data_IF_913559793086
#
_entry.id   IF_913559793086
#
_cell.length_a   1.000
_cell.length_b   1.000
_cell.length_c   1.000
_cell.angle_alpha   90.00
_cell.angle_beta   90.00
_cell.angle_gamma   90.00
#
_symmetry.space_group_name_H-M   'P 1'
#
loop_
_entity.id
_entity.type
_entity.pdbx_description
1 polymer ?
#
# COMPACT_ATOMS: atom_id res chain seq x y z
N UNK A 1 -3.83 -21.69 10.16
CA UNK A 1 -4.10 -21.28 9.35
C UNK A 1 -3.24 -19.72 9.69
N UNK A 2 -2.86 -18.95 9.34
CA UNK A 2 -2.82 -17.63 9.32
C UNK A 2 -3.85 -16.72 8.77
N UNK A 3 -4.96 -15.65 9.40
CA UNK A 3 -5.14 -14.67 8.95
C UNK A 3 -5.47 -13.25 8.61
N UNK A 4 -5.36 -12.45 7.51
CA UNK A 4 -5.15 -11.25 7.75
C UNK A 4 -6.14 -10.55 7.18
N UNK A 5 -5.81 -9.51 7.56
CA UNK A 5 -6.86 -8.44 7.13
C UNK A 5 -6.76 -7.46 6.08
N UNK A 6 -7.55 -6.87 5.00
CA UNK A 6 -6.89 -6.08 3.84
C UNK A 6 -7.70 -4.80 4.30
N UNK A 7 -7.66 -3.83 4.01
CA UNK A 7 -8.77 -2.32 4.19
C UNK A 7 -7.88 -1.32 3.35
N UNK A 8 -8.88 -0.56 2.63
CA UNK A 8 -8.53 0.75 2.47
C UNK A 8 -8.46 1.80 3.51
N UNK A 9 -7.39 2.37 3.89
CA UNK A 9 -7.53 3.31 4.73
C UNK A 9 -7.49 4.84 4.15
N UNK A 10 -9.03 5.38 4.94
CA UNK A 10 -9.76 6.36 4.08
C UNK A 10 -9.95 7.39 5.53
N UNK A 11 -10.63 8.80 5.38
CA UNK A 11 -11.12 9.72 5.97
C UNK A 11 -12.76 9.17 6.54
N UNK A 12 -13.32 7.97 6.14
CA UNK A 12 -14.73 7.50 6.77
C UNK A 12 -14.17 5.83 6.65
N UNK A 13 -13.07 5.47 6.91
CA UNK A 13 -12.83 4.27 7.51
C UNK A 13 -12.92 4.29 9.16
N UNK A 14 -13.00 2.96 9.57
CA UNK A 14 -12.40 3.19 10.65
C UNK A 14 -11.14 3.74 11.24
N UNK A 15 -11.06 3.91 12.07
CA UNK A 15 -8.97 4.58 12.62
C UNK A 15 -8.45 3.15 11.97
N UNK A 16 -7.09 3.81 12.14
CA UNK A 16 -6.26 2.35 11.47
C UNK A 16 -5.62 1.69 12.65
N UNK A 17 -5.26 3.00 13.82
CA UNK A 17 -4.81 2.18 15.09
C UNK A 17 -5.96 1.68 15.56
N UNK A 18 -7.32 2.06 15.79
CA UNK A 18 -8.26 1.42 16.51
C UNK A 18 -8.34 0.25 15.70
N UNK A 19 -8.15 -0.14 14.79
CA UNK A 19 -8.68 -1.51 14.06
C UNK A 19 -7.40 -2.21 13.92
N UNK A 20 -5.95 -1.40 14.15
CA UNK A 20 -5.17 -2.55 14.45
C UNK A 20 -4.67 -3.02 15.98
N UNK A 21 -5.24 -2.57 16.95
CA UNK A 21 -5.25 -3.15 18.29
C UNK A 21 -6.67 -4.00 18.37
N UNK A 22 -7.62 -3.81 17.63
CA UNK A 22 -8.86 -4.92 17.93
C UNK A 22 -7.86 -6.43 16.51
N UNK A 23 -7.86 -6.06 15.88
CA UNK A 23 -7.35 -6.99 14.99
C UNK A 23 -6.21 -8.02 15.81
N UNK A 24 -5.19 -7.17 16.53
CA UNK A 24 -4.33 -8.15 17.21
C UNK A 24 -5.33 -8.40 18.23
N UNK A 25 -6.06 -7.94 19.14
CA UNK A 25 -6.71 -8.42 20.46
C UNK A 25 -7.95 -9.87 19.81
N UNK A 26 -7.81 -10.10 18.84
CA UNK A 26 -8.53 -10.84 18.10
C UNK A 26 -7.77 -11.59 17.56
N UNK A 27 -6.04 -11.91 17.31
CA UNK A 27 -5.21 -12.69 16.96
C UNK A 27 -5.64 -12.96 15.90
N UNK A 28 -5.54 -11.73 14.54
CA UNK A 28 -5.24 -11.94 13.65
C UNK A 28 -3.73 -11.35 13.24
N UNK A 29 -3.08 -12.15 12.39
CA UNK A 29 -1.60 -12.14 12.04
C UNK A 29 -1.21 -11.25 11.46
N UNK A 30 -2.37 -10.23 10.51
CA UNK A 30 -1.84 -9.00 9.61
C UNK A 30 -2.64 -8.11 9.11
N UNK A 31 -2.58 -7.18 9.20
CA UNK A 31 -3.30 -6.15 8.18
C UNK A 31 -2.36 -5.15 6.88
N UNK A 32 -3.20 -5.24 6.24
CA UNK A 32 -2.57 -4.70 5.22
C UNK A 32 -3.44 -3.41 4.60
N UNK A 33 -2.74 -2.76 3.79
CA UNK A 33 -3.39 -1.21 3.32
C UNK A 33 -3.10 -1.29 1.49
N UNK A 34 -3.84 -0.86 0.54
CA UNK A 34 -3.26 -0.87 -0.85
C UNK A 34 -2.79 0.93 -0.92
N UNK A 35 -2.09 1.45 -2.50
CA UNK A 35 -1.50 2.23 -2.52
C UNK A 35 -2.10 2.92 -3.89
N UNK A 36 -2.54 3.84 -3.67
CA UNK A 36 -2.75 4.73 -4.81
C UNK A 36 -2.61 6.19 -4.75
N UNK A 37 -2.11 6.94 -5.47
CA UNK A 37 -0.87 8.40 -5.29
C UNK A 37 -1.72 8.92 -5.48
N UNK A 38 -2.84 8.70 -6.64
CA UNK A 38 -3.73 9.47 -7.24
C UNK A 38 -4.90 9.27 -7.83
N UNK A 39 -6.11 9.76 -8.18
CA UNK A 39 -6.97 8.80 -9.38
C UNK A 39 -7.12 10.11 -10.25
N UNK A 40 -6.60 9.65 -11.55
CA UNK A 40 -6.46 10.49 -12.76
C UNK A 40 -8.38 10.59 -13.21
N UNK A 41 -8.41 11.70 -13.68
CA UNK A 41 -9.67 12.24 -14.10
C UNK A 41 -10.09 10.94 -15.29
N UNK A 42 -8.83 10.87 -16.13
CA UNK A 42 -8.83 10.24 -17.49
C UNK A 42 -9.15 8.46 -16.69
N UNK A 43 -9.89 7.98 -17.60
CA UNK A 43 -10.60 6.39 -17.02
C UNK A 43 -10.35 5.84 -18.59
N UNK A 44 -8.82 5.95 -19.49
CA UNK A 44 -8.62 4.87 -20.53
C UNK A 44 -8.81 3.51 -19.52
N UNK A 45 -8.08 3.32 -18.85
CA UNK A 45 -7.87 2.10 -17.94
C UNK A 45 -9.15 1.92 -17.06
N UNK A 46 -9.92 0.65 -17.85
CA UNK A 46 -10.99 0.48 -17.04
C UNK A 46 -10.86 -0.17 -15.83
N UNK A 47 -11.62 0.10 -14.61
CA UNK A 47 -11.40 -0.77 -13.57
C UNK A 47 -11.49 -1.81 -13.47
N UNK A 48 -10.00 -3.23 -12.66
CA UNK A 48 -10.00 -4.64 -13.03
C UNK A 48 -10.98 -5.07 -12.77
N UNK A 49 -11.37 -4.90 -11.50
CA UNK A 49 -13.52 -5.46 -11.39
C UNK A 49 -14.76 -5.10 -11.83
N UNK A 50 -14.41 -4.17 -12.81
CA UNK A 50 -15.43 -4.07 -13.98
C UNK A 50 -16.49 -3.28 -13.46
N UNK A 51 -17.15 -2.01 -14.05
CA UNK A 51 -18.20 -1.03 -14.01
C UNK A 51 -16.88 0.46 -13.12
N UNK A 52 -17.48 1.10 -12.27
CA UNK A 52 -17.01 2.35 -11.97
C UNK A 52 -16.18 2.32 -11.01
N UNK A 53 -15.38 2.95 -10.72
CA UNK A 53 -14.61 2.82 -10.03
C UNK A 53 -14.85 3.26 -8.49
N UNK A 54 -14.52 2.42 -7.30
CA UNK A 54 -14.96 2.21 -6.23
C UNK A 54 -14.54 3.66 -5.50
N UNK A 55 -15.15 4.72 -5.03
CA UNK A 55 -14.99 5.88 -4.23
C UNK A 55 -13.39 5.78 -3.08
N UNK A 56 -13.52 4.11 -2.61
CA UNK A 56 -12.59 4.08 -1.61
C UNK A 56 -11.02 4.10 -2.26
N UNK A 57 -10.67 4.26 -3.64
CA UNK A 57 -9.69 4.04 -4.36
C UNK A 57 -9.00 5.79 -4.56
N UNK A 58 -9.86 6.60 -4.46
CA UNK A 58 -9.44 8.63 -4.99
C UNK A 58 -9.37 9.08 -3.05
N UNK A 59 -9.79 7.86 -2.28
CA UNK A 59 -9.87 8.44 -0.65
C UNK A 59 -8.51 7.39 -0.47
N UNK A 60 -7.82 6.44 -0.86
CA UNK A 60 -6.87 5.55 0.15
C UNK A 60 -5.47 6.91 0.78
N UNK A 61 -4.94 6.39 2.19
CA UNK A 61 -4.19 7.40 2.42
C UNK A 61 -3.06 6.49 1.72
N UNK A 62 -1.75 7.43 1.86
CA UNK A 62 -0.42 7.01 2.29
C UNK A 62 -0.03 6.13 2.42
N UNK A 63 -0.16 4.66 2.05
CA UNK A 63 0.38 3.36 2.70
C UNK A 63 1.54 3.54 3.68
N UNK A 64 2.32 4.21 3.98
CA UNK A 64 3.35 4.43 5.05
C UNK A 64 3.21 5.22 6.09
N UNK A 65 2.41 5.77 5.75
CA UNK A 65 1.87 7.02 6.64
C UNK A 65 0.69 5.86 8.16
N UNK A 66 0.00 5.33 7.36
CA UNK A 66 -1.14 4.65 8.00
C UNK A 66 -0.56 3.54 8.45
N UNK A 67 0.32 2.83 7.96
CA UNK A 67 0.80 1.35 8.73
C UNK A 67 1.99 1.93 9.52
N UNK A 68 2.42 3.44 9.74
CA UNK A 68 2.80 3.42 11.02
C UNK A 68 2.28 3.86 12.48
N UNK A 69 1.06 4.26 12.08
CA UNK A 69 0.12 4.59 12.95
C UNK A 69 -0.04 3.40 13.68
N UNK A 70 -0.80 2.47 12.92
CA UNK A 70 -1.06 1.21 12.68
C UNK A 70 -0.11 -0.09 13.58
N UNK A 71 1.26 0.33 12.93
CA UNK A 71 2.61 -0.38 13.83
C UNK A 71 2.39 0.08 15.37
N UNK A 72 2.39 1.85 15.54
CA UNK A 72 2.14 2.07 17.04
C UNK A 72 1.72 1.76 17.64
N UNK A 73 0.57 1.31 17.33
CA UNK A 73 -0.45 0.76 18.05
C UNK A 73 -0.50 -0.58 18.47
N UNK A 74 0.21 -1.38 18.54
CA UNK A 74 0.35 -2.73 17.91
C UNK A 74 1.76 -3.24 18.60
N UNK A 75 2.05 -4.92 19.37
CA UNK A 75 2.92 -5.10 19.80
C UNK A 75 3.99 -5.86 18.79
N UNK A 76 2.44 -7.08 18.10
CA UNK A 76 2.74 -8.38 17.13
C UNK A 76 2.35 -8.11 16.10
N UNK A 77 1.25 -7.19 15.79
CA UNK A 77 0.49 -7.30 13.99
C UNK A 77 1.67 -7.10 13.42
N UNK A 78 1.76 -7.78 12.17
CA UNK A 78 1.95 -7.71 11.03
C UNK A 78 1.38 -6.47 10.57
N UNK A 79 2.17 -5.44 10.21
CA UNK A 79 1.52 -4.37 9.05
C UNK A 79 2.51 -4.27 7.67
N UNK A 80 1.32 -4.16 6.67
CA UNK A 80 1.93 -4.75 5.58
C UNK A 80 1.19 -3.64 4.13
N UNK A 81 1.96 -3.36 2.87
CA UNK A 81 1.91 -3.23 1.99
C UNK A 81 0.73 -4.23 0.69
N UNK A 82 -0.39 -4.04 0.79
CA UNK A 82 -1.31 -4.66 -0.27
C UNK A 82 -1.82 -4.24 -1.95
N UNK A 83 -0.87 -3.13 -1.99
CA UNK A 83 0.47 -3.11 -2.87
C UNK A 83 1.42 -1.72 -2.70
N UNK A 84 2.11 -1.80 -2.46
CA UNK A 84 3.47 -0.86 -3.13
C UNK A 84 3.27 -0.83 -4.18
N UNK A 85 3.38 0.63 -4.99
CA UNK A 85 3.28 0.77 -6.41
C UNK A 85 4.90 1.25 -6.74
N UNK A 86 5.62 0.35 -6.50
CA UNK A 86 7.14 0.50 -6.57
C UNK A 86 7.41 1.27 -7.61
N UNK A 87 6.80 0.95 -9.05
CA UNK A 87 7.24 1.81 -9.99
C UNK A 87 6.61 3.43 -10.31
N UNK A 88 6.10 3.73 -9.38
CA UNK A 88 5.24 5.26 -9.28
C UNK A 88 6.13 5.50 -8.22
N UNK A 89 7.46 5.44 -7.40
CA UNK A 89 8.11 6.06 -6.48
C UNK A 89 9.46 5.80 -6.64
N UNK A 90 9.69 6.80 -5.87
CA UNK A 90 11.26 7.03 -5.82
C UNK A 90 12.19 5.60 -4.54
N UNK A 91 12.98 5.57 -5.79
CA UNK A 91 13.70 3.73 -4.85
C UNK A 91 14.67 4.25 -4.20
N UNK A 92 15.38 5.40 -3.72
CA UNK A 92 16.20 5.70 -2.28
C UNK A 92 15.36 5.58 -1.31
N UNK A 93 14.24 6.64 -1.35
CA UNK A 93 13.05 7.27 -0.72
C UNK A 93 12.67 6.24 0.04
N UNK A 94 12.32 5.53 -0.84
CA UNK A 94 11.42 4.12 -0.73
C UNK A 94 11.63 3.60 0.28
N UNK A 95 13.16 2.76 -0.03
CA UNK A 95 13.79 1.97 0.95
C UNK A 95 14.04 2.88 2.03
N UNK A 96 14.28 3.74 2.39
CA UNK A 96 14.50 4.44 3.60
C UNK A 96 13.16 4.62 4.22
N UNK A 97 12.08 4.61 3.91
CA UNK A 97 10.77 4.74 4.32
C UNK A 97 10.73 3.40 4.94
N UNK A 98 10.95 2.30 3.50
CA UNK A 98 10.81 1.00 4.28
C UNK A 98 11.60 0.57 5.78
N UNK A 99 12.98 0.92 5.44
CA UNK A 99 14.05 0.35 6.74
C UNK A 99 13.27 1.04 7.87
N UNK A 100 12.74 2.30 7.92
CA UNK A 100 12.63 3.04 9.12
C UNK A 100 11.25 2.52 9.69
N UNK A 101 10.24 2.49 8.94
CA UNK A 101 9.06 1.23 9.18
C UNK A 101 8.91 -0.29 9.71
N UNK A 102 9.93 -0.67 8.93
CA UNK A 102 10.70 -2.01 9.88
C UNK A 102 11.78 -2.24 10.87
N UNK A 103 12.09 -0.80 11.08
CA UNK A 103 13.06 -1.00 12.62
C UNK A 103 12.14 -0.75 13.58
N UNK A 104 10.92 0.36 13.47
CA UNK A 104 10.12 1.15 14.36
C UNK A 104 8.81 0.00 14.43
N UNK A 105 8.62 -0.93 13.88
CA UNK A 105 7.53 -1.55 13.76
C UNK A 105 8.25 -3.59 14.88
N UNK A 106 9.81 -2.85 14.86
CA UNK A 106 10.45 -4.29 15.04
C UNK A 106 10.49 -5.35 14.25
N UNK A 107 10.79 -5.32 12.90
CA UNK A 107 10.87 -6.56 12.00
C UNK A 107 9.25 -6.89 11.72
N UNK A 108 8.10 -6.23 11.78
CA UNK A 108 6.60 -7.02 11.84
C UNK A 108 6.17 -6.58 10.49
N UNK A 109 6.98 -5.33 9.58
CA UNK A 109 6.79 -4.86 8.59
C UNK A 109 6.99 -5.68 7.48
N UNK A 110 5.78 -6.12 6.24
CA UNK A 110 5.91 -6.90 5.46
C UNK A 110 5.30 -5.89 4.15
N UNK A 111 6.53 -5.91 3.26
CA UNK A 111 6.43 -5.33 1.74
C UNK A 111 5.93 -5.85 0.55
N UNK A 112 4.45 -5.95 0.54
CA UNK A 112 4.44 -6.13 -0.92
C UNK A 112 4.59 -5.06 -1.85
N UNK A 113 5.02 -6.07 -3.06
CA UNK A 113 5.80 -4.82 -4.56
C UNK A 113 4.48 -5.25 -5.66
N UNK A 114 4.26 -4.61 -6.48
CA UNK A 114 3.10 -4.33 -7.54
C UNK A 114 3.36 -3.44 -8.49
N UNK A 115 2.91 -4.11 -9.60
CA UNK A 115 3.58 -2.89 -10.73
C UNK A 115 2.57 -2.02 -11.23
N UNK A 116 1.23 -1.75 -10.51
CA UNK A 116 -0.07 -0.67 -10.58
C UNK A 116 -0.66 -1.34 -11.87
N UNK A 117 -1.84 -1.01 -11.86
CA UNK A 117 -2.56 -1.26 -13.71
C UNK A 117 -3.23 -0.37 -14.43
N UNK A 118 -3.62 0.78 -13.18
CA UNK A 118 -3.78 2.45 -14.30
C UNK A 118 -2.71 2.60 -14.75
N UNK A 119 -2.90 2.76 -16.10
CA UNK A 119 -1.96 3.45 -17.20
C UNK A 119 -1.55 5.11 -16.96
N UNK A 120 -2.89 5.88 -16.94
CA UNK A 120 -2.55 7.21 -16.28
C UNK A 120 -2.56 7.80 -15.28
N UNK A 121 -2.56 6.80 -14.42
CA UNK A 121 -1.64 6.95 -12.50
C UNK A 121 0.00 6.92 -12.54
N UNK A 122 0.27 6.26 -13.63
CA UNK A 122 1.53 5.64 -13.87
C UNK A 122 2.07 6.42 -15.03
N UNK A 123 1.69 6.92 -15.80
CA UNK A 123 2.47 7.68 -16.65
C UNK A 123 2.88 9.42 -15.93
N UNK A 124 1.52 9.39 -15.45
CA UNK A 124 1.52 10.65 -14.35
C UNK A 124 2.75 10.77 -13.38
N UNK A 125 3.38 9.74 -13.06
CA UNK A 125 4.47 9.37 -12.76
C UNK A 125 6.04 9.49 -13.53
N UNK A 126 5.94 9.97 -14.72
CA UNK A 126 6.84 9.39 -15.81
C UNK A 126 7.01 7.82 -16.49
N UNK A 127 6.10 7.07 -16.38
CA UNK A 127 6.22 5.79 -16.10
C UNK A 127 5.49 5.18 -17.46
N UNK A 128 6.21 4.54 -18.59
CA UNK A 128 5.30 3.75 -19.48
C UNK A 128 4.87 2.59 -18.99
N UNK A 129 3.25 2.19 -18.93
CA UNK A 129 3.08 1.18 -18.54
C UNK A 129 3.93 -0.55 -19.49
N UNK A 130 4.29 -0.85 -20.39
CA UNK A 130 4.95 -1.65 -20.43
C UNK A 130 5.90 -2.01 -20.22
N UNK A 131 7.02 -1.25 -19.31
CA UNK A 131 8.07 -0.86 -18.18
C UNK A 131 7.97 -1.45 -17.36
N UNK A 132 6.83 -1.05 -16.53
CA UNK A 132 6.58 -1.07 -15.11
C UNK A 132 7.15 -2.43 -14.44
N UNK A 133 7.25 -3.64 -15.00
CA UNK A 133 8.00 -4.90 -14.34
C UNK A 133 9.39 -4.69 -14.23
N UNK A 134 9.70 -4.43 -15.63
CA UNK A 134 11.21 -3.92 -15.66
C UNK A 134 11.45 -2.86 -14.89
N UNK A 135 10.83 -1.52 -14.41
CA UNK A 135 11.23 -0.79 -13.61
C UNK A 135 11.04 -1.29 -12.04
N UNK A 136 10.35 -2.75 -11.96
CA UNK A 136 10.20 -2.82 -10.54
C UNK A 136 11.47 -3.77 -10.26
N UNK A 137 11.87 -4.93 -11.14
CA UNK A 137 13.36 -5.35 -10.89
C UNK A 137 14.34 -4.66 -10.69
N UNK A 138 14.62 -3.64 -11.12
CA UNK A 138 15.70 -2.43 -11.60
C UNK A 138 16.22 -2.07 -10.19
N UNK A 139 14.29 -1.82 -9.66
CA UNK A 139 14.59 -0.76 -8.32
C UNK A 139 14.55 -1.44 -7.09
N UNK A 140 14.40 -3.17 -7.14
CA UNK A 140 14.59 -4.22 -6.54
C UNK A 140 15.77 -4.04 -6.28
N UNK A 141 16.55 -4.46 -7.22
CA UNK A 141 17.49 -5.69 -7.09
C UNK A 141 18.46 -4.87 -8.60
N UNK A 142 19.05 -3.97 -7.46
CA UNK A 142 20.38 -2.82 -8.65
C UNK A 142 21.39 -3.69 -9.08
#
# INVERSE_FOLDING_TARGET
MDIGVFIFDTDYSVDIAELAKELEARKYESLFVPEHTHIPTSRQSPFPGGGDLPRQYSHTLDPFISLGFAAAATDRLKVGTGICLLPQREAIVTAKSVASLDLMSKGRFVLGLGGGWNIEEMEDHGVKYNRRFAMMRERVWP
#
